data_IF_190607890745
#
_entry.id   IF_190607890745
#
_cell.length_a   1.000
_cell.length_b   1.000
_cell.length_c   1.000
_cell.angle_alpha   90.00
_cell.angle_beta   90.00
_cell.angle_gamma   90.00
#
_symmetry.space_group_name_H-M   'P 1'
#
loop_
_entity.id
_entity.type
_entity.pdbx_description
1 polymer ?
#
# COMPACT_ATOMS: atom_id res chain seq x y z
N UNK A 1 7.98 7.11 8.47
CA UNK A 1 8.37 5.73 8.03
C UNK A 1 6.84 5.14 7.85
N UNK A 2 6.73 5.20 6.65
CA UNK A 2 5.13 4.29 6.68
C UNK A 2 4.35 3.04 7.52
N UNK A 3 2.87 2.64 7.05
CA UNK A 3 2.52 1.90 7.69
C UNK A 3 2.09 0.55 6.55
N UNK A 4 1.73 -0.39 6.78
CA UNK A 4 1.31 -1.41 6.06
C UNK A 4 0.09 -2.18 6.98
N UNK A 5 -0.87 -2.66 6.53
CA UNK A 5 -1.81 -4.04 6.98
C UNK A 5 -2.51 -4.51 6.13
N UNK A 6 -3.03 -5.35 6.33
CA UNK A 6 -3.40 -6.92 6.10
C UNK A 6 -4.04 -7.79 6.12
N UNK A 7 -4.93 -8.49 5.67
CA UNK A 7 -5.61 -9.92 5.68
C UNK A 7 -5.37 -10.65 5.01
N UNK A 8 -4.97 -11.88 4.83
CA UNK A 8 -5.80 -12.97 4.06
C UNK A 8 -6.48 -14.25 4.23
N UNK A 9 -7.43 -14.60 3.96
CA UNK A 9 -8.41 -15.49 4.56
C UNK A 9 -8.88 -16.12 3.87
N UNK A 10 -8.42 -17.47 3.86
CA UNK A 10 -8.58 -18.78 3.45
C UNK A 10 -9.50 -19.32 2.90
N UNK A 11 -10.44 -19.05 3.69
CA UNK A 11 -11.96 -19.62 3.62
C UNK A 11 -13.29 -19.10 3.28
N UNK A 12 -13.22 -17.42 3.08
CA UNK A 12 -14.18 -16.65 2.65
C UNK A 12 -13.18 -15.36 2.22
N UNK A 13 -14.48 -14.40 1.88
CA UNK A 13 -13.28 -12.72 1.11
C UNK A 13 -13.10 -11.95 2.55
N UNK A 14 -12.06 -11.50 2.37
CA UNK A 14 -11.61 -10.85 3.39
C UNK A 14 -12.67 -10.01 4.08
N UNK A 15 -13.10 -9.53 5.20
CA UNK A 15 -13.38 -8.46 5.82
C UNK A 15 -12.57 -7.34 5.51
N UNK A 16 -12.79 -6.29 5.22
CA UNK A 16 -12.65 -4.93 5.28
C UNK A 16 -12.31 -4.00 6.18
N UNK A 17 -13.40 -4.08 7.33
CA UNK A 17 -13.30 -3.60 8.30
C UNK A 17 -12.39 -3.58 9.12
N UNK A 18 -11.96 -4.59 9.58
CA UNK A 18 -10.68 -4.80 10.34
C UNK A 18 -9.16 -4.16 9.80
N UNK A 19 -9.49 -4.41 8.45
CA UNK A 19 -7.87 -3.36 7.85
C UNK A 19 -8.52 -2.17 8.06
N UNK A 20 -9.29 -1.50 8.05
CA UNK A 20 -9.69 0.07 7.89
C UNK A 20 -9.42 0.19 9.44
N UNK A 21 -9.42 -0.45 10.56
CA UNK A 21 -9.49 -0.05 11.63
C UNK A 21 -7.85 -0.21 12.01
N UNK A 22 -7.32 -1.50 11.72
CA UNK A 22 -5.70 -1.57 11.81
C UNK A 22 -4.91 -0.39 11.15
N UNK A 23 -5.52 -0.05 9.89
CA UNK A 23 -4.56 1.27 9.35
C UNK A 23 -5.21 2.35 9.64
N UNK A 24 -6.03 2.66 10.48
CA UNK A 24 -6.44 3.87 11.00
C UNK A 24 -5.66 4.07 12.42
N UNK A 25 -4.99 2.85 13.09
CA UNK A 25 -4.27 3.01 14.83
C UNK A 25 -2.69 3.42 13.91
N UNK A 26 -2.74 3.43 12.87
CA UNK A 26 -0.81 3.68 12.09
C UNK A 26 -0.66 5.05 11.50
N UNK A 27 -1.75 6.11 11.67
CA UNK A 27 -2.01 7.29 11.54
C UNK A 27 -0.19 8.00 11.31
N UNK A 28 0.11 8.32 13.10
CA UNK A 28 1.21 8.54 13.07
C UNK A 28 2.48 8.16 12.27
N UNK A 29 2.44 7.01 11.45
CA UNK A 29 3.43 6.64 10.81
C UNK A 29 3.31 7.11 9.54
N UNK A 30 2.01 7.04 8.70
CA UNK A 30 1.71 8.15 7.62
C UNK A 30 1.02 9.32 7.84
N UNK A 31 0.37 10.23 7.91
CA UNK A 31 -0.24 11.58 8.45
C UNK A 31 -0.63 11.75 6.69
N UNK A 32 0.08 11.54 5.97
CA UNK A 32 -0.10 12.28 4.27
C UNK A 32 -1.02 12.16 3.75
N UNK A 33 -1.25 10.33 3.66
CA UNK A 33 -1.94 9.95 2.52
C UNK A 33 -2.60 8.36 3.29
N UNK A 34 -4.31 7.75 2.96
CA UNK A 34 -4.22 6.80 3.52
C UNK A 34 -5.37 5.80 2.25
N UNK A 35 -4.61 4.84 2.05
CA UNK A 35 -5.53 3.59 1.37
C UNK A 35 -5.95 2.45 1.87
N UNK A 36 -6.84 1.70 0.82
CA UNK A 36 -7.38 0.47 1.29
C UNK A 36 -7.95 -0.78 0.21
N UNK A 37 -7.16 -1.54 -0.02
CA UNK A 37 -8.07 -2.11 -1.25
C UNK A 37 -8.55 -3.65 -0.65
N UNK A 38 -9.44 -4.29 -0.93
CA UNK A 38 -9.77 -5.54 -1.05
C UNK A 38 -10.09 -6.42 -2.57
N UNK A 39 -9.96 -7.48 -2.71
CA UNK A 39 -10.19 -8.15 -3.63
C UNK A 39 -9.83 -9.83 -3.31
N UNK A 40 -11.59 -10.20 -3.60
CA UNK A 40 -11.92 -11.88 -2.87
C UNK A 40 -11.27 -12.16 -1.28
N UNK A 41 -10.37 -12.96 -1.47
CA UNK A 41 -9.55 -13.46 -0.23
C UNK A 41 -8.60 -12.00 0.80
N UNK A 42 -8.34 -11.27 0.03
CA UNK A 42 -7.44 -10.58 0.49
C UNK A 42 -7.78 -9.04 0.74
N UNK A 43 -7.20 -8.34 1.91
CA UNK A 43 -7.21 -6.74 2.02
C UNK A 43 -6.14 -6.19 2.21
N UNK A 44 -5.66 -5.17 2.08
CA UNK A 44 -4.66 -4.58 2.09
C UNK A 44 -4.89 -3.02 2.49
N UNK A 45 -4.16 -2.42 3.56
CA UNK A 45 -4.17 -1.59 3.82
C UNK A 45 -2.26 -0.53 4.38
N UNK A 46 -2.78 0.78 3.83
CA UNK A 46 -1.71 1.36 3.84
C UNK A 46 -1.92 2.98 4.37
N UNK A 47 -0.54 3.73 5.01
CA UNK A 47 -0.59 4.04 5.52
C UNK A 47 0.81 5.62 5.01
N UNK A 48 0.35 6.46 4.09
CA UNK A 48 1.72 6.91 3.84
C UNK A 48 2.11 8.21 4.60
N UNK A 49 3.74 7.87 4.59
CA UNK A 49 4.71 9.38 4.86
C UNK A 49 5.02 9.73 3.56
N UNK A 50 4.91 10.91 3.07
CA UNK A 50 5.57 11.23 1.89
C UNK A 50 7.24 11.70 1.65
N UNK A 51 7.97 11.17 1.18
CA UNK A 51 9.09 10.86 1.10
C UNK A 51 9.81 11.70 -0.06
N UNK A 52 10.03 10.69 -1.22
CA UNK A 52 9.90 10.77 -2.63
C UNK A 52 8.72 10.21 -3.09
N UNK A 53 8.76 11.48 -4.08
CA UNK A 53 7.37 11.56 -4.91
C UNK A 53 6.10 12.23 -4.07
N UNK A 54 6.04 13.16 -4.16
CA UNK A 54 4.63 14.27 -3.11
C UNK A 54 3.98 14.11 -3.89
N UNK A 55 3.76 13.43 -5.00
CA UNK A 55 2.40 13.79 -5.90
C UNK A 55 1.49 12.25 -5.53
N UNK A 56 0.64 13.07 -5.76
CA UNK A 56 -0.58 11.81 -5.83
C UNK A 56 -0.48 10.30 -6.65
N UNK A 57 -0.30 10.04 -7.55
CA UNK A 57 0.67 8.89 -8.25
C UNK A 57 1.68 8.02 -7.10
N UNK A 58 2.22 8.50 -6.04
CA UNK A 58 2.94 7.59 -4.98
C UNK A 58 1.58 7.40 -3.84
N UNK A 59 0.73 7.02 -4.33
CA UNK A 59 -0.34 6.62 -3.45
C UNK A 59 -0.96 5.19 -3.42
N UNK A 60 -0.94 4.57 -2.12
CA UNK A 60 -0.97 3.06 -2.09
C UNK A 60 -2.01 2.45 -1.29
N UNK A 61 -2.71 1.29 -1.04
CA UNK A 61 -2.40 -0.02 -2.23
C UNK A 61 -1.94 0.68 -3.79
N UNK A 62 -0.88 0.08 -4.67
CA UNK A 62 -0.70 0.53 -5.37
C UNK A 62 -0.73 -0.68 -6.54
N UNK A 63 -1.41 -0.36 -8.04
CA UNK A 63 -2.03 -1.62 -8.71
C UNK A 63 -0.99 -1.34 -9.98
N UNK A 64 -0.72 -2.49 -10.91
CA UNK A 64 -0.22 -2.33 -12.26
C UNK A 64 -1.53 -1.44 -13.11
N UNK A 65 -1.27 -1.22 -14.58
CA UNK A 65 -2.16 -0.06 -15.68
C UNK A 65 -2.93 -1.23 -15.60
N UNK A 66 -3.42 -2.52 -15.78
CA UNK A 66 -4.41 -3.66 -15.78
C UNK A 66 -5.05 -3.75 -15.18
N UNK A 67 -4.56 -3.62 -13.83
CA UNK A 67 -4.94 -3.94 -12.20
C UNK A 67 -4.90 -5.32 -11.81
N UNK A 68 -4.30 -6.37 -12.51
CA UNK A 68 -3.90 -7.45 -12.44
C UNK A 68 -3.10 -7.50 -11.04
N UNK A 69 -2.27 -6.89 -10.35
CA UNK A 69 -1.26 -6.73 -9.27
C UNK A 69 -1.30 -5.61 -8.55
N UNK A 70 -1.42 -5.77 -7.12
CA UNK A 70 -1.56 -4.69 -6.15
C UNK A 70 -0.53 -5.09 -4.90
N UNK A 71 -0.03 -3.65 -4.93
CA UNK A 71 1.21 -3.89 -3.96
C UNK A 71 1.00 -2.74 -2.69
N UNK A 72 1.86 -3.15 -1.54
CA UNK A 72 2.14 -2.04 -0.33
C UNK A 72 3.59 -2.21 0.01
N UNK A 73 3.79 -0.85 0.53
CA UNK A 73 5.26 -0.85 0.39
C UNK A 73 5.37 -0.51 1.35
N UNK A 74 6.67 -0.34 2.42
CA UNK A 74 7.62 0.50 3.61
C UNK A 74 8.73 0.35 3.64
N UNK A 75 9.62 1.47 2.83
CA UNK A 75 10.58 1.76 3.27
C UNK A 75 11.48 2.55 1.81
N UNK A 76 12.45 2.32 1.31
CA UNK A 76 13.05 3.20 0.51
C UNK A 76 13.84 2.15 -0.46
N UNK A 77 13.94 2.27 -1.90
CA UNK A 77 14.77 1.67 -3.00
C UNK A 77 15.63 3.01 -3.17
N UNK A 78 16.89 2.71 -2.38
CA UNK A 78 18.08 3.78 -2.74
C UNK A 78 18.56 4.02 -4.12
N UNK A 79 18.37 3.01 -4.74
CA UNK A 79 18.75 2.50 -6.29
C UNK A 79 17.64 2.39 -7.02
N UNK A 80 16.39 3.17 -6.55
CA UNK A 80 15.45 2.92 -7.57
C UNK A 80 15.40 3.33 -9.25
N UNK A 81 16.32 4.54 -9.44
CA UNK A 81 16.71 4.89 -10.48
C UNK A 81 17.94 4.41 -11.45
N UNK A 82 18.24 3.35 -10.69
CA UNK A 82 19.48 2.39 -11.67
C UNK A 82 18.18 1.04 -12.05
N UNK A 83 17.47 1.51 -10.93
CA UNK A 83 16.31 -0.23 -11.32
C UNK A 83 15.21 0.47 -12.48
N UNK A 84 15.07 1.51 -12.62
CA UNK A 84 14.33 2.01 -13.35
C UNK A 84 14.88 1.91 -14.48
N UNK A 85 16.21 2.33 -14.99
CA UNK A 85 16.21 2.48 -16.51
C UNK A 85 16.83 1.04 -16.79
N UNK A 86 17.35 0.02 -16.06
CA UNK A 86 17.24 -1.25 -16.07
C UNK A 86 16.06 -2.10 -16.42
N UNK A 87 14.50 -1.93 -16.28
CA UNK A 87 14.01 -2.65 -16.11
C UNK A 87 12.52 -1.65 -16.90
N UNK A 88 12.90 -0.56 -17.79
CA UNK A 88 11.91 -0.23 -18.85
C UNK A 88 12.69 -0.53 -20.30
#
# INVERSE_FOLDING_TARGET
MCGITGILNFKTPADTDPVRRMTGTLTHRGPDDVGVFSDGPIALGHRRLSILDLSPAGHQPMSTPDRALWLVYNGEIYNYRHLRVELE
#
